data_IF_649943920621
#
_entry.id   IF_649943920621
#
_cell.length_a   1.000
_cell.length_b   1.000
_cell.length_c   1.000
_cell.angle_alpha   90.00
_cell.angle_beta   90.00
_cell.angle_gamma   90.00
#
_symmetry.space_group_name_H-M   'P 1'
#
loop_
_entity.id
_entity.type
_entity.pdbx_description
1 polymer ?
#
# COMPACT_ATOMS: atom_id res chain seq x y z
N UNK A 1 -20.74 -21.19 -15.58
CA UNK A 1 -19.38 -21.71 -14.62
C UNK A 1 -18.53 -21.04 -14.65
N UNK A 2 -17.53 -20.64 -13.36
CA UNK A 2 -16.30 -19.30 -13.74
C UNK A 2 -15.79 -20.15 -13.84
N UNK A 3 -14.81 -19.84 -14.82
CA UNK A 3 -13.46 -20.67 -15.44
C UNK A 3 -12.18 -20.05 -14.85
N UNK A 4 -12.46 -18.66 -14.66
CA UNK A 4 -11.03 -18.06 -13.46
C UNK A 4 -11.63 -17.44 -12.58
N UNK A 5 -10.61 -17.22 -11.42
CA UNK A 5 -10.61 -16.60 -10.45
C UNK A 5 -11.01 -14.90 -10.24
N UNK A 6 -10.08 -14.54 -11.49
CA UNK A 6 -10.66 -12.78 -11.99
C UNK A 6 -11.99 -12.80 -12.15
N UNK A 7 -13.29 -14.03 -12.81
CA UNK A 7 -14.58 -13.77 -13.07
C UNK A 7 -14.73 -13.94 -12.09
N UNK A 8 -14.37 -14.76 -10.62
CA UNK A 8 -15.16 -14.43 -9.85
C UNK A 8 -15.16 -13.24 -8.63
N UNK A 9 -14.21 -13.02 -9.29
CA UNK A 9 -13.46 -11.40 -8.45
C UNK A 9 -14.81 -10.15 -8.77
N UNK A 10 -15.11 -10.34 -10.57
CA UNK A 10 -15.41 -9.26 -11.57
C UNK A 10 -16.63 -9.55 -10.67
N UNK A 11 -17.91 -10.86 -10.96
CA UNK A 11 -18.81 -11.39 -10.53
C UNK A 11 -19.34 -10.63 -8.56
N UNK A 12 -18.24 -10.87 -7.66
CA UNK A 12 -18.29 -10.22 -6.53
C UNK A 12 -18.58 -8.54 -6.85
N UNK A 13 -17.20 -8.02 -7.39
CA UNK A 13 -17.57 -6.63 -7.73
C UNK A 13 -18.94 -6.19 -8.39
N UNK A 14 -19.64 -6.67 -9.19
CA UNK A 14 -20.88 -6.06 -9.86
C UNK A 14 -21.95 -6.33 -8.31
N UNK A 15 -21.75 -7.85 -7.81
CA UNK A 15 -22.57 -7.93 -6.91
C UNK A 15 -22.61 -6.81 -5.95
N UNK A 16 -21.50 -6.43 -5.74
CA UNK A 16 -21.97 -5.02 -4.48
C UNK A 16 -21.75 -3.68 -4.83
N UNK A 17 -21.50 -3.57 -6.23
CA UNK A 17 -21.55 -2.27 -6.79
C UNK A 17 -23.56 -2.58 -7.20
N UNK A 18 -23.75 -3.10 -7.37
CA UNK A 18 -25.45 -3.19 -7.40
C UNK A 18 -25.94 -2.97 -6.43
N UNK A 19 -25.80 -3.53 -5.09
CA UNK A 19 -25.98 -3.14 -4.29
C UNK A 19 -26.34 -1.27 -3.58
N UNK A 20 -25.67 -0.70 -4.50
CA UNK A 20 -25.40 0.63 -4.19
C UNK A 20 -26.06 1.64 -5.63
N UNK A 21 -26.19 0.89 -6.74
CA UNK A 21 -26.37 1.30 -8.03
C UNK A 21 -27.79 2.13 -7.95
N UNK A 22 -28.78 1.40 -7.07
CA UNK A 22 -30.13 1.91 -7.20
C UNK A 22 -30.41 3.15 -5.80
N UNK A 23 -29.42 3.73 -5.26
CA UNK A 23 -28.98 4.68 -4.27
C UNK A 23 -28.66 5.63 -5.03
N UNK A 24 -29.74 6.49 -4.83
CA UNK A 24 -29.85 7.99 -5.52
C UNK A 24 -29.89 8.98 -4.24
N UNK A 25 -28.31 9.27 -4.42
CA UNK A 25 -27.66 9.87 -3.13
C UNK A 25 -27.15 11.22 -3.98
N UNK A 26 -27.19 12.41 -3.81
CA UNK A 26 -26.56 14.23 -4.90
C UNK A 26 -25.06 14.25 -3.91
N UNK A 27 -24.96 13.29 -2.76
CA UNK A 27 -23.47 14.11 -1.86
C UNK A 27 -22.48 13.52 -2.26
N UNK A 28 -21.51 13.85 -3.08
CA UNK A 28 -20.46 13.23 -3.41
C UNK A 28 -19.07 12.32 -2.41
N UNK A 29 -19.08 13.13 -1.18
CA UNK A 29 -18.26 12.21 -0.02
C UNK A 29 -19.14 11.39 0.59
N UNK A 30 -20.07 11.04 0.51
CA UNK A 30 -21.36 9.74 0.84
C UNK A 30 -20.76 8.79 -0.05
N UNK A 31 -20.46 9.20 -1.54
CA UNK A 31 -20.30 7.70 -2.55
C UNK A 31 -18.77 7.60 -2.08
N UNK A 32 -18.05 8.34 -2.11
CA UNK A 32 -16.34 7.98 -1.46
C UNK A 32 -16.67 6.90 -0.79
N UNK A 33 -17.49 7.02 0.49
CA UNK A 33 -17.52 6.13 1.78
C UNK A 33 -18.30 4.67 1.59
N UNK A 34 -18.83 5.00 0.60
CA UNK A 34 -19.58 3.61 0.38
C UNK A 34 -18.55 2.35 -0.30
N UNK A 35 -17.78 3.46 -1.60
CA UNK A 35 -16.78 2.48 -1.98
C UNK A 35 -15.58 1.87 -1.04
N UNK A 36 -15.10 2.79 -0.20
CA UNK A 36 -14.13 2.18 0.77
C UNK A 36 -15.09 1.00 1.51
N UNK A 37 -16.53 1.20 1.80
CA UNK A 37 -17.13 0.16 2.76
C UNK A 37 -17.17 -1.25 1.92
N UNK A 38 -17.57 -0.68 0.66
CA UNK A 38 -17.31 -2.46 0.12
C UNK A 38 -16.45 -2.58 -0.12
N UNK A 39 -14.69 -2.04 -0.33
CA UNK A 39 -14.02 -2.61 -0.19
C UNK A 39 -13.04 -3.33 1.01
N UNK A 40 -13.65 -2.38 2.17
CA UNK A 40 -13.45 -3.51 3.74
C UNK A 40 -14.18 -4.51 3.50
N UNK A 41 -15.50 -4.47 3.35
CA UNK A 41 -16.67 -5.65 3.82
C UNK A 41 -15.74 -6.94 2.67
N UNK A 42 -15.35 -6.35 1.33
CA UNK A 42 -15.33 -7.44 0.46
C UNK A 42 -13.93 -8.04 1.01
N UNK A 43 -12.86 -7.53 1.28
CA UNK A 43 -11.67 -8.24 2.27
C UNK A 43 -12.55 -8.64 3.43
N UNK A 44 -13.14 -8.35 3.94
CA UNK A 44 -13.47 -8.73 5.37
C UNK A 44 -14.49 -10.09 5.60
N UNK A 45 -15.26 -10.45 4.29
CA UNK A 45 -15.77 -11.71 4.04
C UNK A 45 -15.18 -12.76 4.99
N UNK A 46 -15.65 -13.36 5.32
CA UNK A 46 -15.54 -14.87 6.36
C UNK A 46 -14.83 -15.65 5.49
N UNK A 47 -14.20 -15.54 4.26
CA UNK A 47 -13.38 -16.49 3.03
C UNK A 47 -12.00 -15.96 2.82
N UNK A 48 -12.24 -14.42 3.09
CA UNK A 48 -10.94 -13.92 2.25
C UNK A 48 -9.70 -13.72 3.35
N UNK A 49 -9.75 -13.40 4.54
CA UNK A 49 -9.21 -13.72 5.25
C UNK A 49 -9.45 -14.80 6.24
N UNK A 50 -8.04 -15.15 7.05
CA UNK A 50 -8.04 -16.41 7.56
C UNK A 50 -7.55 -16.04 9.18
N UNK A 51 -9.30 -16.63 9.28
CA UNK A 51 -9.50 -16.19 11.40
C UNK A 51 -8.54 -15.97 11.93
N UNK A 52 -7.21 -17.00 12.00
CA UNK A 52 -6.44 -17.21 12.78
C UNK A 52 -5.85 -16.67 13.20
N UNK A 53 -5.27 -15.43 12.45
CA UNK A 53 -4.34 -14.74 12.41
C UNK A 53 -3.70 -13.46 12.74
N UNK A 54 -5.64 -13.08 13.41
CA UNK A 54 -5.57 -12.12 14.25
C UNK A 54 -5.59 -10.91 13.34
N UNK A 55 -6.28 -11.31 11.99
CA UNK A 55 -6.02 -9.98 11.34
C UNK A 55 -7.35 -9.16 10.89
N UNK A 56 -7.22 -8.24 10.64
CA UNK A 56 -8.31 -6.82 10.50
C UNK A 56 -8.23 -5.92 9.73
N UNK A 57 -9.42 -5.42 9.02
CA UNK A 57 -9.71 -4.45 8.35
C UNK A 57 -10.32 -3.15 8.57
N UNK A 58 -9.61 -1.89 8.73
CA UNK A 58 -9.80 -0.88 9.82
C UNK A 58 -9.69 0.19 8.73
N UNK A 59 -10.34 1.21 8.98
CA UNK A 59 -9.86 2.80 8.84
C UNK A 59 -8.82 3.47 9.92
N UNK A 60 -7.97 4.28 9.52
CA UNK A 60 -7.68 5.16 10.59
C UNK A 60 -6.63 5.81 10.37
N UNK A 61 -5.52 6.25 11.48
CA UNK A 61 -4.57 6.56 10.50
C UNK A 61 -3.01 5.39 11.37
N UNK A 62 -2.53 6.27 10.34
CA UNK A 62 -0.72 5.35 10.82
C UNK A 62 -0.05 6.28 11.86
N UNK A 63 1.06 5.44 12.73
CA UNK A 63 1.85 6.14 14.01
C UNK A 63 3.17 5.05 13.19
N UNK A 64 4.06 5.99 13.21
CA UNK A 64 5.55 5.49 12.44
C UNK A 64 6.40 6.22 13.59
N UNK A 65 7.06 5.25 14.21
CA UNK A 65 8.42 5.56 15.19
C UNK A 65 7.33 6.29 16.48
N UNK A 66 6.43 6.31 16.82
CA UNK A 66 5.34 6.76 18.08
C UNK A 66 4.96 8.60 17.81
N UNK A 67 5.09 8.85 16.10
CA UNK A 67 4.39 9.84 15.07
C UNK A 67 3.05 9.77 15.09
N UNK A 68 1.95 10.31 15.41
CA UNK A 68 0.70 9.74 14.29
C UNK A 68 0.46 10.72 13.00
N UNK A 69 0.66 10.26 11.61
CA UNK A 69 0.87 11.01 10.48
C UNK A 69 -0.98 11.53 10.58
N UNK A 70 -0.70 12.75 10.06
CA UNK A 70 -1.97 13.23 9.89
C UNK A 70 -3.34 13.04 9.00
N UNK A 71 -2.48 12.49 7.99
CA UNK A 71 -3.18 11.64 7.13
C UNK A 71 -4.17 10.54 6.83
N UNK A 72 -5.74 10.32 6.89
CA UNK A 72 -6.48 9.46 7.46
C UNK A 72 -6.49 8.31 6.09
N UNK A 73 -6.33 7.32 6.55
CA UNK A 73 -6.15 6.02 5.62
C UNK A 73 -7.38 5.15 5.24
N UNK A 74 -7.92 5.09 3.96
CA UNK A 74 -9.49 4.58 4.13
C UNK A 74 -10.11 3.76 4.48
N UNK A 75 -8.62 2.08 4.22
CA UNK A 75 -8.49 0.89 4.58
C UNK A 75 -6.98 0.35 4.69
N UNK A 76 -6.75 -0.02 6.03
CA UNK A 76 -5.75 -1.06 6.18
C UNK A 76 -6.12 -2.60 6.53
N UNK A 77 -5.45 -3.28 6.09
CA UNK A 77 -4.90 -4.78 6.46
C UNK A 77 -4.36 -4.71 7.49
N UNK A 78 -4.48 -5.27 8.80
CA UNK A 78 -3.36 -4.76 9.94
C UNK A 78 -3.37 -5.64 11.09
N UNK A 79 -2.30 -6.78 11.33
CA UNK A 79 -2.46 -7.41 12.79
C UNK A 79 -2.47 -7.23 13.86
N UNK A 80 -3.26 -7.56 14.85
CA UNK A 80 -3.48 -7.67 16.42
C UNK A 80 -4.84 -6.40 16.52
N UNK A 81 -4.58 -5.88 17.84
CA UNK A 81 -5.28 -4.30 18.22
C UNK A 81 -4.32 -3.16 18.05
N UNK A 82 -5.23 -2.22 17.38
CA UNK A 82 -5.15 -1.13 17.33
C UNK A 82 -5.46 -0.29 18.50
N UNK A 83 -5.55 1.12 18.56
CA UNK A 83 -5.73 2.25 19.58
C UNK A 83 -7.31 2.79 19.09
N UNK A 84 -8.36 2.43 19.50
CA UNK A 84 -9.67 3.48 18.64
C UNK A 84 -9.05 5.17 19.06
N UNK A 85 -9.73 5.60 18.22
CA UNK A 85 -9.98 6.92 17.67
C UNK A 85 -10.94 7.84 18.45
N UNK A 86 -11.25 7.99 19.64
CA UNK A 86 -12.40 8.30 20.59
C UNK A 86 -13.53 7.36 20.45
N UNK A 87 -14.78 7.80 19.97
CA UNK A 87 -15.69 7.13 20.18
C UNK A 87 -16.28 6.46 18.56
N UNK A 88 -15.34 6.57 17.64
CA UNK A 88 -16.07 6.09 16.01
C UNK A 88 -14.83 4.95 15.67
N UNK A 89 -14.95 4.56 14.02
CA UNK A 89 -14.51 3.49 13.91
C UNK A 89 -13.63 3.29 13.71
N UNK A 90 -12.72 4.32 13.43
CA UNK A 90 -11.10 5.08 12.64
C UNK A 90 -10.42 4.37 13.78
N UNK A 91 -9.27 3.94 13.94
CA UNK A 91 -8.11 3.33 14.56
C UNK A 91 -6.22 3.82 14.23
N UNK A 92 -5.41 3.81 15.42
CA UNK A 92 -4.34 4.14 15.77
C UNK A 92 -3.71 2.83 15.29
N UNK A 93 -2.91 2.71 14.79
CA UNK A 93 -2.15 1.53 14.61
C UNK A 93 -0.45 1.48 13.87
N UNK A 94 0.63 1.08 14.55
CA UNK A 94 1.95 1.33 14.43
C UNK A 94 2.13 1.12 12.97
N UNK A 95 3.22 1.19 11.98
CA UNK A 95 3.11 0.93 10.87
C UNK A 95 3.79 -0.44 10.36
N UNK A 96 4.67 -1.09 11.66
CA UNK A 96 4.89 -2.04 11.64
C UNK A 96 3.63 -3.30 11.78
N UNK A 97 2.69 -2.70 12.66
CA UNK A 97 1.03 -3.86 12.39
C UNK A 97 0.46 -4.08 11.28
N UNK A 98 0.77 -2.69 9.80
CA UNK A 98 -0.05 -2.65 8.89
C UNK A 98 0.72 -3.68 7.87
N UNK A 99 0.01 -4.66 7.17
CA UNK A 99 0.62 -4.88 6.04
C UNK A 99 0.01 -4.52 4.73
N UNK A 100 -1.44 -3.65 5.21
CA UNK A 100 -1.55 -3.24 3.52
C UNK A 100 -2.03 -2.22 3.70
N UNK A 101 -2.01 -1.16 2.60
CA UNK A 101 -2.67 0.46 3.23
C UNK A 101 -3.38 0.00 1.34
N UNK A 102 -5.02 0.72 1.67
CA UNK A 102 -5.77 0.55 0.76
C UNK A 102 -6.18 2.04 0.52
N UNK A 103 -6.13 2.90 -0.85
CA UNK A 103 -6.38 4.15 -1.62
C UNK A 103 -7.23 3.20 -2.64
N UNK A 104 -8.82 3.87 -2.22
CA UNK A 104 -10.00 3.48 -2.73
C UNK A 104 -10.26 4.57 -3.61
N UNK A 105 -10.62 4.61 -5.08
CA UNK A 105 -11.08 5.84 -5.88
C UNK A 105 -11.99 5.03 -6.19
N UNK A 106 -13.12 5.87 -6.47
CA UNK A 106 -14.95 5.49 -8.05
C UNK A 106 -14.41 5.51 -9.02
N UNK A 107 -13.58 6.47 -9.56
CA UNK A 107 -13.02 6.61 -10.66
C UNK A 107 -12.05 6.98 -10.88
N UNK A 108 -10.86 5.83 -11.59
CA UNK A 108 -9.71 6.48 -10.98
C UNK A 108 -9.02 7.26 -12.40
N UNK A 109 -9.05 8.02 -12.15
CA UNK A 109 -8.21 9.34 -13.58
C UNK A 109 -7.37 9.74 -13.47
N UNK A 110 -6.42 10.19 -14.56
CA UNK A 110 -4.86 10.77 -13.79
C UNK A 110 -4.51 11.14 -12.72
N UNK A 111 -5.92 12.31 -12.25
CA UNK A 111 -5.39 13.12 -11.18
C UNK A 111 -5.60 12.28 -10.05
N UNK A 112 -6.59 11.91 -9.76
CA UNK A 112 -6.78 10.69 -8.93
C UNK A 112 -6.20 9.79 -8.83
N UNK A 113 -4.98 9.00 -9.77
CA UNK A 113 -3.79 8.32 -9.47
C UNK A 113 -2.02 8.98 -9.26
N UNK A 114 -2.20 10.11 -9.65
CA UNK A 114 -1.23 11.09 -9.16
C UNK A 114 -1.62 11.47 -7.71
N UNK A 115 -2.72 11.63 -7.24
CA UNK A 115 -3.52 12.26 -6.01
C UNK A 115 -2.81 10.87 -4.68
N UNK A 116 -3.14 9.71 -5.04
CA UNK A 116 -3.04 8.32 -4.34
C UNK A 116 -1.72 7.77 -4.38
N UNK A 117 -0.94 8.39 -5.67
CA UNK A 117 0.64 8.55 -5.66
C UNK A 117 1.32 8.87 -4.58
N UNK A 118 1.04 10.29 -4.54
CA UNK A 118 1.73 10.93 -4.02
C UNK A 118 1.30 11.08 -2.16
N UNK A 119 0.17 10.55 -1.60
CA UNK A 119 -0.58 10.49 -0.39
C UNK A 119 0.14 9.18 0.15
N UNK A 120 0.69 8.13 -0.54
CA UNK A 120 0.78 6.75 -0.07
C UNK A 120 2.65 7.02 -0.33
N UNK A 121 3.17 7.72 -0.99
CA UNK A 121 4.38 8.26 -0.82
C UNK A 121 5.19 8.75 0.40
N UNK A 122 3.96 9.39 1.13
CA UNK A 122 4.07 10.32 2.21
C UNK A 122 4.28 9.21 3.08
N UNK A 123 3.47 8.04 3.18
CA UNK A 123 3.84 7.20 4.40
C UNK A 123 4.60 6.80 3.88
N UNK A 124 5.34 5.94 3.13
CA UNK A 124 6.56 5.34 2.24
C UNK A 124 8.16 5.88 2.86
N UNK A 125 8.21 7.33 2.75
CA UNK A 125 8.83 8.49 3.08
C UNK A 125 9.27 8.40 4.55
N UNK A 126 8.05 8.03 5.25
CA UNK A 126 7.93 8.49 6.53
C UNK A 126 8.94 7.11 7.52
N UNK A 127 7.92 5.99 6.47
CA UNK A 127 8.91 4.56 6.80
C UNK A 127 10.03 4.60 6.99
N UNK A 128 10.21 4.90 5.48
CA UNK A 128 12.07 4.74 5.58
C UNK A 128 13.02 5.68 6.29
N UNK A 129 12.33 6.97 6.34
CA UNK A 129 13.12 7.50 7.76
C UNK A 129 13.41 6.59 9.32
N UNK A 130 12.09 6.46 9.04
CA UNK A 130 11.82 5.41 10.60
C UNK A 130 12.60 4.32 10.81
N UNK A 131 12.99 3.71 9.32
CA UNK A 131 13.90 2.56 9.20
C UNK A 131 15.35 3.04 9.51
N UNK A 132 15.43 3.70 8.85
CA UNK A 132 16.98 3.97 8.94
C UNK A 132 17.26 4.56 10.21
N UNK A 133 16.34 5.61 11.21
CA UNK A 133 16.89 5.94 12.08
C UNK A 133 16.55 4.77 13.68
N UNK A 134 15.83 3.32 13.15
CA UNK A 134 15.86 2.13 13.69
C UNK A 134 17.34 1.43 13.71
N UNK A 135 17.89 1.86 12.41
CA UNK A 135 19.55 1.23 11.93
C UNK A 135 20.09 1.46 12.85
N UNK A 136 20.31 2.80 13.03
CA UNK A 136 21.48 3.79 13.65
C UNK A 136 21.24 3.45 15.24
N UNK A 137 20.05 2.70 15.95
CA UNK A 137 19.69 2.68 17.57
C UNK A 137 20.27 1.33 17.40
N UNK A 138 20.79 0.52 16.43
CA UNK A 138 21.24 -0.75 16.69
C UNK A 138 20.05 -1.81 16.39
N UNK A 139 18.83 -1.41 15.24
CA UNK A 139 17.95 -2.72 14.39
C UNK A 139 18.48 -3.46 13.91
N UNK A 140 18.27 -5.01 13.75
CA UNK A 140 18.54 -6.00 12.53
C UNK A 140 17.69 -5.76 12.30
N UNK A 141 17.10 -5.81 10.68
CA UNK A 141 15.82 -5.79 9.88
C UNK A 141 16.30 -7.62 9.62
N UNK A 142 15.38 -8.32 9.58
CA UNK A 142 15.20 -9.71 8.80
C UNK A 142 15.35 -9.12 7.04
N UNK A 143 16.09 -9.85 6.59
CA UNK A 143 16.64 -9.74 5.45
C UNK A 143 16.53 -10.98 4.52
N UNK A 144 15.99 -11.63 5.14
CA UNK A 144 16.06 -12.96 3.98
C UNK A 144 14.58 -13.01 2.79
N UNK A 145 14.10 -12.44 2.83
CA UNK A 145 13.20 -12.60 1.33
C UNK A 145 14.25 -11.62 0.40
N UNK A 146 14.36 -10.33 0.96
CA UNK A 146 15.58 -9.71 0.01
C UNK A 146 16.81 -10.57 -0.35
N UNK A 147 17.44 -10.92 0.19
CA UNK A 147 18.26 -11.88 0.31
C UNK A 147 18.46 -12.82 -0.93
N UNK A 148 17.13 -13.63 -0.98
CA UNK A 148 17.04 -14.23 -2.11
C UNK A 148 16.64 -13.71 -3.48
N UNK A 149 15.69 -12.53 -3.09
CA UNK A 149 15.38 -11.86 -4.92
C UNK A 149 16.65 -11.16 -4.88
N UNK A 150 17.36 -10.80 -4.18
CA UNK A 150 18.93 -10.24 -4.64
C UNK A 150 19.52 -11.23 -5.46
N UNK A 151 19.66 -12.51 -4.99
CA UNK A 151 20.23 -13.42 -5.41
C UNK A 151 19.80 -13.90 -6.89
N UNK A 152 18.83 -14.00 -7.06
CA UNK A 152 17.74 -14.47 -7.95
C UNK A 152 18.30 -13.71 -9.37
N UNK A 153 17.92 -12.67 -9.20
CA UNK A 153 18.19 -11.16 -10.13
C UNK A 153 18.96 -10.82 -10.91
N UNK A 154 20.43 -11.13 -9.74
CA UNK A 154 21.98 -10.61 -9.95
C UNK A 154 22.31 -11.85 -10.51
N UNK A 155 22.02 -13.35 -9.63
CA UNK A 155 23.31 -14.30 -9.62
C UNK A 155 24.15 -13.99 -9.01
N UNK A 156 24.81 -13.02 -7.90
CA UNK A 156 25.35 -13.25 -6.58
C UNK A 156 24.79 -13.32 -5.33
N UNK A 157 26.23 -13.61 -4.36
CA UNK A 157 25.60 -13.96 -3.51
C UNK A 157 25.04 -12.28 -2.59
N UNK A 158 24.02 -12.05 -1.75
CA UNK A 158 23.15 -11.45 -0.85
C UNK A 158 24.03 -11.36 0.46
N UNK A 159 24.07 -9.96 1.34
CA UNK A 159 25.00 -9.86 2.29
C UNK A 159 23.96 -10.98 3.56
N UNK A 160 24.78 -11.10 4.13
CA UNK A 160 24.00 -12.18 5.52
C UNK A 160 23.73 -11.35 6.03
N UNK A 161 24.10 -10.24 6.78
CA UNK A 161 23.83 -8.96 7.47
C UNK A 161 23.21 -7.71 6.80
N UNK A 162 21.92 -6.94 6.94
CA UNK A 162 21.83 -5.58 6.12
C UNK A 162 22.76 -4.89 6.60
N UNK A 163 24.01 -4.73 7.51
CA UNK A 163 25.16 -3.55 7.51
C UNK A 163 26.32 -3.54 6.66
N UNK A 164 26.04 -5.47 6.01
CA UNK A 164 26.84 -5.59 4.99
C UNK A 164 26.72 -4.76 3.77
N UNK A 165 25.98 -4.12 3.46
CA UNK A 165 25.30 -3.78 2.30
C UNK A 165 26.55 -2.47 1.48
N UNK A 166 27.48 -2.01 2.64
CA UNK A 166 28.35 -1.50 2.11
C UNK A 166 29.65 -1.87 1.65
N UNK A 167 29.31 -3.37 1.46
CA UNK A 167 30.58 -4.38 0.69
C UNK A 167 30.23 -4.76 -0.64
N UNK A 168 28.87 -4.13 -0.89
CA UNK A 168 28.30 -4.25 -2.15
C UNK A 168 29.18 -3.04 -3.24
N UNK A 169 28.81 -3.25 -4.57
CA UNK A 169 28.92 -2.62 -5.40
C UNK A 169 27.91 -1.44 -5.06
N UNK A 170 28.08 0.02 -5.75
CA UNK A 170 27.04 0.71 -5.69
C UNK A 170 25.51 0.27 -5.91
N UNK A 171 25.79 0.17 -7.17
CA UNK A 171 24.48 -0.62 -8.35
C UNK A 171 23.61 -1.72 -7.34
N UNK A 172 24.82 -2.95 -7.00
CA UNK A 172 23.91 -3.73 -6.29
C UNK A 172 23.61 -3.11 -5.02
N UNK A 173 23.92 -2.57 -4.18
CA UNK A 173 23.68 -2.08 -2.73
C UNK A 173 22.15 -1.09 -2.75
N UNK A 174 22.28 -0.21 -4.08
CA UNK A 174 21.06 0.39 -4.25
C UNK A 174 19.92 -0.50 -4.40
N UNK A 175 20.02 -1.64 -5.32
CA UNK A 175 19.28 -2.67 -5.35
C UNK A 175 18.78 -3.76 -4.18
N UNK A 176 20.11 -3.63 -3.94
CA UNK A 176 19.58 -4.46 -2.16
C UNK A 176 18.52 -3.53 -1.26
N UNK A 177 18.65 -2.14 -1.04
CA UNK A 177 18.34 -1.25 -0.08
C UNK A 177 16.79 -1.48 -1.11
N UNK A 178 16.70 -1.28 -2.11
CA UNK A 178 15.04 -1.91 -2.33
C UNK A 178 14.71 -2.82 -1.99
N UNK A 179 14.94 -3.31 -2.27
CA UNK A 179 14.64 -4.76 -1.82
C UNK A 179 13.85 -5.17 -0.41
N UNK A 180 15.14 -4.65 0.28
CA UNK A 180 14.83 -4.47 1.61
C UNK A 180 13.60 -3.30 2.20
N UNK A 181 13.72 -2.40 1.82
CA UNK A 181 12.19 -1.53 1.75
C UNK A 181 10.98 -1.99 1.56
N UNK A 182 11.00 -2.43 0.24
CA UNK A 182 9.78 -3.61 -0.25
C UNK A 182 9.62 -4.87 0.62
N UNK A 183 10.27 -5.44 0.93
CA UNK A 183 9.77 -6.82 1.65
C UNK A 183 9.70 -6.32 3.21
N UNK A 184 9.94 -5.21 3.70
CA UNK A 184 9.33 -4.80 5.04
C UNK A 184 8.20 -3.87 5.55
N UNK A 185 7.87 -2.79 4.55
CA UNK A 185 7.46 -1.70 3.83
C UNK A 185 5.29 -2.40 3.89
N UNK A 186 4.62 -1.85 4.88
CA UNK A 186 3.26 -2.51 4.37
C UNK A 186 3.15 -1.86 2.77
N UNK A 187 2.81 -3.24 2.32
CA UNK A 187 2.06 -3.04 1.00
C UNK A 187 1.18 -1.91 0.76
N UNK A 188 1.15 -1.03 -0.89
CA UNK A 188 0.14 -0.05 -1.25
C UNK A 188 -0.16 -0.43 -2.16
N UNK A 189 -1.55 -0.13 -2.08
CA UNK A 189 -2.37 -0.52 -3.15
C UNK A 189 -3.60 0.25 -3.54
N UNK A 190 -3.73 1.11 -4.90
CA UNK A 190 -4.37 1.86 -5.68
C UNK A 190 -5.48 1.20 -6.28
N UNK A 191 -6.64 1.09 -5.50
CA UNK A 191 -8.06 0.83 -6.14
C UNK A 191 -9.03 1.46 -6.84
N UNK A 192 -9.02 1.21 -8.07
CA UNK A 192 -10.30 1.90 -9.06
C UNK A 192 -11.07 1.15 -8.75
N UNK A 193 -12.49 1.68 -8.52
CA UNK A 193 -13.90 0.64 -9.26
C UNK A 193 -13.66 1.01 -10.37
N UNK A 194 -13.79 1.98 -10.76
CA UNK A 194 -13.91 2.51 -12.18
C UNK A 194 -12.69 3.31 -12.88
N UNK A 195 -12.66 3.51 -14.02
CA UNK A 195 -11.30 4.48 -14.50
C UNK A 195 -10.70 3.51 -15.71
N UNK A 196 -9.56 3.87 -15.93
CA UNK A 196 -8.49 3.06 -16.98
C UNK A 196 -9.52 1.79 -17.47
N UNK A 197 -9.70 1.73 -18.46
CA UNK A 197 -10.35 0.57 -19.60
C UNK A 197 -9.29 -0.74 -19.97
N UNK A 198 -8.00 0.05 -20.01
CA UNK A 198 -6.79 -1.05 -20.02
C UNK A 198 -5.84 -0.76 -19.04
N UNK A 199 -5.03 -2.13 -19.34
CA UNK A 199 -3.83 -1.75 -18.86
C UNK A 199 -2.67 -0.74 -19.39
N UNK A 200 -2.74 -1.16 -20.41
CA UNK A 200 -1.71 0.04 -21.44
C UNK A 200 -2.15 1.35 -21.07
N UNK A 201 -3.41 1.72 -21.01
CA UNK A 201 -4.00 3.07 -20.86
C UNK A 201 -3.16 3.77 -18.85
N UNK A 202 -3.44 2.80 -18.55
CA UNK A 202 -3.32 2.55 -17.33
C UNK A 202 -1.72 2.98 -16.89
N UNK A 203 -0.90 2.43 -17.38
CA UNK A 203 0.57 2.54 -17.29
C UNK A 203 1.41 3.69 -18.23
N UNK A 204 0.55 4.21 -19.51
CA UNK A 204 0.27 5.46 -20.23
C UNK A 204 0.50 6.43 -19.18
N UNK A 205 -0.44 6.32 -18.32
CA UNK A 205 -1.00 7.68 -17.31
C UNK A 205 -0.33 7.43 -16.23
N UNK A 206 0.44 6.55 -16.13
CA UNK A 206 1.45 6.03 -14.56
C UNK A 206 3.22 6.87 -15.30
N UNK A 207 3.45 6.18 -16.50
CA UNK A 207 4.63 7.25 -16.90
C UNK A 207 4.31 8.59 -17.20
N UNK A 208 3.45 9.01 -17.39
CA UNK A 208 3.10 10.46 -17.25
C UNK A 208 2.87 10.93 -15.93
N UNK A 209 2.88 10.30 -14.97
CA UNK A 209 2.76 11.08 -13.86
C UNK A 209 3.93 11.00 -13.08
N UNK A 210 5.11 9.91 -13.55
CA UNK A 210 6.85 9.96 -12.81
C UNK A 210 7.30 10.91 -13.80
N UNK A 211 6.76 11.39 -15.02
CA UNK A 211 7.58 12.29 -16.14
C UNK A 211 7.05 13.82 -15.44
N UNK A 212 6.24 13.87 -15.05
CA UNK A 212 6.22 15.45 -14.38
C UNK A 212 6.40 15.59 -13.10
N UNK A 213 6.89 14.27 -11.94
CA UNK A 213 7.14 14.37 -10.78
C UNK A 213 8.81 14.66 -11.04
N UNK A 214 9.69 14.02 -12.23
CA UNK A 214 10.60 14.40 -12.30
C UNK A 214 11.40 15.28 -13.14
N UNK A 215 9.95 16.22 -13.40
CA UNK A 215 10.19 17.49 -13.95
C UNK A 215 10.24 18.39 -12.87
N UNK A 216 9.40 18.05 -12.05
CA UNK A 216 9.52 19.08 -10.94
C UNK A 216 10.50 19.26 -9.98
N UNK A 217 11.80 18.52 -10.26
CA UNK A 217 12.85 18.26 -9.20
C UNK A 217 12.20 17.52 -7.82
N UNK A 218 10.86 17.34 -7.96
CA UNK A 218 10.97 16.08 -6.52
C UNK A 218 11.38 14.93 -7.46
N UNK A 219 12.64 14.43 -6.87
CA UNK A 219 13.35 13.04 -7.44
C UNK A 219 12.41 12.13 -6.61
N UNK A 220 11.56 11.23 -7.30
CA UNK A 220 11.21 10.26 -6.66
C UNK A 220 11.97 9.03 -6.38
N UNK A 221 12.49 9.10 -5.27
CA UNK A 221 13.62 8.09 -4.85
C UNK A 221 12.97 6.98 -4.98
N UNK A 222 13.22 5.58 -4.47
CA UNK A 222 13.23 3.98 -4.24
C UNK A 222 11.52 4.24 -3.38
N UNK A 223 12.00 5.09 -1.92
CA UNK A 223 10.72 5.66 -1.09
C UNK A 223 9.79 6.28 -1.58
N UNK A 224 9.51 7.00 -2.23
CA UNK A 224 8.85 7.83 -3.12
C UNK A 224 7.78 6.67 -3.85
N UNK A 225 8.04 6.45 -4.50
CA UNK A 225 6.59 4.66 -5.60
C UNK A 225 6.62 3.96 -4.51
N UNK A 226 4.80 4.21 -4.15
CA UNK A 226 3.82 3.16 -3.50
C UNK A 226 4.26 1.96 -4.02
#
# INVERSE_FOLDING_TARGET
MLLKSSELLEKFIESEVKKIADVHMPHMPTLGSAYEEITKQGIFQDFAIPKQLDLRVVSGFVVVGGETLPEQIDCMLVHGKGTRYGLGDQYFYDIEQILCIFEVKKNLVKRDYADAITHLAKIRNKFTDHFERRLEEGYEPDIHLARRWFAQITGKSAPEHYRQIHCLSKADGILFYCLVQESLAPISVIHGYEGYTTEEGMRAAFVKILEASTKLGERVGIPGIP
#
